data_IF_562242990378
#
_entry.id   IF_562242990378
#
_cell.length_a   1.000
_cell.length_b   1.000
_cell.length_c   1.000
_cell.angle_alpha   90.00
_cell.angle_beta   90.00
_cell.angle_gamma   90.00
#
_symmetry.space_group_name_H-M   'P 1'
#
loop_
_entity.id
_entity.type
_entity.pdbx_description
1 polymer ?
#
# COMPACT_ATOMS: atom_id res chain seq x y z
N UNK A 1 -28.93 -5.32 32.82
CA UNK A 1 -28.99 -3.86 31.93
C UNK A 1 -27.24 -3.97 32.35
N UNK A 2 -26.49 -3.74 31.56
CA UNK A 2 -25.16 -3.66 31.83
C UNK A 2 -25.35 -2.39 32.51
N UNK A 3 -24.32 -1.79 33.60
CA UNK A 3 -24.09 -0.24 34.25
C UNK A 3 -23.51 0.04 33.33
N UNK A 4 -24.43 1.81 32.46
CA UNK A 4 -23.92 2.11 32.18
C UNK A 4 -22.81 3.30 32.39
N UNK A 5 -21.50 3.22 32.54
CA UNK A 5 -20.82 4.26 33.67
C UNK A 5 -21.11 5.21 32.22
N UNK A 6 -21.99 6.78 33.16
CA UNK A 6 -22.08 7.78 32.71
C UNK A 6 -21.65 8.66 33.91
N UNK A 7 -20.86 9.63 33.14
CA UNK A 7 -20.32 11.07 33.96
C UNK A 7 -21.46 11.53 34.72
N UNK A 8 -21.28 11.77 35.97
CA UNK A 8 -22.13 12.47 36.77
C UNK A 8 -22.81 14.03 35.82
N UNK A 9 -24.33 13.46 36.08
CA UNK A 9 -25.23 14.49 34.96
C UNK A 9 -25.65 15.79 36.21
N UNK A 10 -25.48 17.02 36.03
CA UNK A 10 -26.31 17.89 36.03
C UNK A 10 -27.53 18.25 35.18
N UNK A 11 -28.83 18.44 35.66
CA UNK A 11 -30.06 18.91 34.75
C UNK A 11 -31.05 19.70 35.40
N UNK A 12 -31.59 20.97 34.52
CA UNK A 12 -32.81 21.18 34.32
C UNK A 12 -33.57 20.73 33.54
N UNK A 13 -34.65 20.69 33.79
CA UNK A 13 -36.23 19.96 32.91
C UNK A 13 -37.31 20.98 32.87
N UNK A 14 -37.89 21.87 32.23
CA UNK A 14 -38.92 22.61 32.12
C UNK A 14 -39.95 21.73 31.46
N UNK A 15 -40.83 20.73 32.01
CA UNK A 15 -41.78 20.34 31.10
C UNK A 15 -43.29 20.74 31.75
N UNK A 16 -44.04 20.60 30.59
CA UNK A 16 -45.76 20.93 30.47
C UNK A 16 -46.10 19.61 29.82
N UNK A 17 -47.32 19.20 30.01
CA UNK A 17 -48.43 18.54 29.51
C UNK A 17 -50.08 18.40 30.24
N UNK A 18 -50.79 18.30 29.10
CA UNK A 18 -52.24 18.50 29.25
C UNK A 18 -52.84 17.41 29.22
N UNK A 19 -53.60 16.69 29.66
CA UNK A 19 -54.43 15.13 29.41
C UNK A 19 -55.70 15.79 28.71
N UNK A 20 -56.10 15.45 28.23
CA UNK A 20 -57.70 15.32 27.82
C UNK A 20 -58.32 13.82 26.86
N UNK A 21 -59.37 13.36 26.95
CA UNK A 21 -59.96 12.51 26.11
C UNK A 21 -58.65 11.18 25.81
N UNK A 22 -57.85 11.17 26.71
CA UNK A 22 -57.46 10.41 26.37
C UNK A 22 -56.11 10.56 25.34
N UNK A 23 -55.81 11.84 25.41
CA UNK A 23 -54.78 12.76 24.28
C UNK A 23 -53.78 13.04 25.47
N UNK A 24 -52.58 13.26 25.09
CA UNK A 24 -51.76 13.97 25.82
C UNK A 24 -51.25 14.92 25.09
N UNK A 25 -51.03 16.27 24.98
CA UNK A 25 -49.85 17.34 24.50
C UNK A 25 -48.79 17.88 25.83
N UNK A 26 -47.86 17.81 24.80
CA UNK A 26 -46.33 18.05 26.05
C UNK A 26 -45.42 19.13 25.31
N UNK A 27 -44.45 19.67 26.42
CA UNK A 27 -43.75 20.51 25.92
C UNK A 27 -42.61 19.80 26.83
N UNK A 28 -41.84 19.90 26.45
CA UNK A 28 -40.21 19.88 27.48
C UNK A 28 -38.92 21.05 26.93
N UNK A 29 -37.83 21.09 27.93
CA UNK A 29 -36.88 21.70 27.49
C UNK A 29 -36.22 21.08 28.65
N UNK A 30 -34.91 20.87 28.24
CA UNK A 30 -33.62 20.32 29.01
C UNK A 30 -32.15 20.67 29.06
N UNK A 31 -31.85 21.09 29.80
CA UNK A 31 -30.38 21.60 29.67
C UNK A 31 -29.78 20.66 30.66
N UNK A 32 -28.47 20.09 30.37
CA UNK A 32 -27.70 18.99 30.69
C UNK A 32 -26.36 19.39 29.89
N UNK A 33 -25.23 18.75 30.99
CA UNK A 33 -23.71 18.76 30.07
C UNK A 33 -23.70 17.33 29.12
N UNK A 34 -24.97 16.79 28.98
CA UNK A 34 -24.37 15.37 28.22
C UNK A 34 -25.48 16.09 27.42
N UNK A 35 -26.66 16.52 27.19
CA UNK A 35 -27.55 16.66 25.80
C UNK A 35 -28.74 17.83 26.30
N UNK A 36 -28.72 19.07 25.87
CA UNK A 36 -29.54 19.77 25.47
C UNK A 36 -30.91 19.86 24.39
N UNK A 37 -31.68 19.73 25.03
CA UNK A 37 -33.31 19.52 24.42
C UNK A 37 -33.64 21.35 24.54
N UNK A 38 -33.72 21.78 22.86
CA UNK A 38 -34.18 23.04 23.09
C UNK A 38 -35.59 23.26 22.79
N UNK A 39 -36.10 21.94 21.98
CA UNK A 39 -37.52 21.90 22.02
C UNK A 39 -38.05 20.19 21.90
N UNK A 40 -38.80 20.73 22.94
CA UNK A 40 -39.28 18.49 22.24
C UNK A 40 -41.17 19.02 22.93
N UNK A 41 -41.83 19.30 21.29
CA UNK A 41 -43.09 19.34 21.50
C UNK A 41 -43.82 18.26 20.79
N UNK A 42 -44.93 17.98 21.20
CA UNK A 42 -45.53 16.71 20.57
C UNK A 42 -47.31 16.48 21.46
N UNK A 43 -47.70 14.89 20.62
CA UNK A 43 -48.96 14.76 21.37
C UNK A 43 -48.69 13.07 21.45
N UNK A 44 -49.34 12.79 22.43
CA UNK A 44 -49.37 10.87 22.45
C UNK A 44 -50.84 10.55 22.72
N UNK A 45 -51.21 9.61 21.75
CA UNK A 45 -52.88 9.24 22.36
C UNK A 45 -52.46 7.62 22.83
N UNK A 46 -53.09 7.59 24.24
CA UNK A 46 -53.38 6.52 25.16
C UNK A 46 -53.41 5.51 23.91
N UNK A 47 -54.96 5.49 23.42
CA UNK A 47 -55.43 4.71 22.99
C UNK A 47 -54.73 3.87 21.88
N UNK A 48 -54.48 4.41 20.90
CA UNK A 48 -53.66 3.79 19.70
C UNK A 48 -52.17 3.72 20.01
N UNK A 49 -51.36 4.30 21.49
CA UNK A 49 -50.09 4.68 21.53
C UNK A 49 -49.42 5.34 20.00
N UNK A 50 -50.13 6.18 19.72
CA UNK A 50 -50.05 7.06 18.51
C UNK A 50 -49.04 8.23 19.11
N UNK A 51 -47.46 8.65 18.62
CA UNK A 51 -46.44 9.90 19.18
C UNK A 51 -46.47 10.81 17.87
N UNK A 52 -46.71 11.75 18.25
CA UNK A 52 -46.29 12.84 17.25
C UNK A 52 -45.35 13.72 18.01
N UNK A 53 -43.91 14.26 17.33
CA UNK A 53 -42.94 15.01 18.24
C UNK A 53 -41.63 15.65 17.10
N UNK A 54 -41.96 16.68 17.73
CA UNK A 54 -41.20 17.59 17.26
C UNK A 54 -39.71 17.81 18.20
N UNK A 55 -38.67 17.55 17.71
CA UNK A 55 -37.24 17.56 18.26
C UNK A 55 -36.07 18.84 18.09
N UNK A 56 -35.67 19.37 19.05
CA UNK A 56 -34.48 19.87 18.49
C UNK A 56 -33.52 19.59 19.84
N UNK A 57 -32.34 18.96 19.62
CA UNK A 57 -31.31 18.99 20.55
C UNK A 57 -30.19 18.98 19.70
N UNK A 58 -29.46 19.17 20.88
CA UNK A 58 -27.72 19.88 20.98
C UNK A 58 -27.17 18.84 21.83
N UNK A 59 -25.99 18.47 21.44
CA UNK A 59 -24.89 17.84 21.92
C UNK A 59 -23.72 18.99 21.96
N UNK A 60 -22.93 19.53 22.86
CA UNK A 60 -22.10 20.06 23.06
C UNK A 60 -20.86 19.01 23.02
N UNK A 61 -20.87 18.26 23.64
CA UNK A 61 -19.52 17.47 23.83
C UNK A 61 -20.06 16.03 23.19
N UNK A 62 -19.51 15.25 22.22
CA UNK A 62 -19.93 14.07 21.99
C UNK A 62 -19.28 13.11 22.90
N UNK A 63 -17.76 13.39 23.75
CA UNK A 63 -17.08 12.38 24.15
C UNK A 63 -17.27 12.24 25.64
N UNK A 64 -18.74 12.71 25.84
CA UNK A 64 -19.99 12.37 27.20
C UNK A 64 -20.34 10.89 26.86
N UNK A 65 -20.24 10.59 25.68
CA UNK A 65 -21.37 9.49 25.08
C UNK A 65 -20.36 8.53 24.65
N UNK A 66 -18.81 8.29 25.04
CA UNK A 66 -17.97 7.24 25.19
C UNK A 66 -18.32 5.94 25.86
N UNK A 67 -18.65 5.50 26.64
CA UNK A 67 -18.56 4.82 27.44
C UNK A 67 -20.27 3.94 26.60
N UNK A 68 -20.93 4.60 26.26
CA UNK A 68 -22.31 4.17 25.48
C UNK A 68 -21.59 3.83 23.74
N UNK A 69 -20.85 4.57 23.49
CA UNK A 69 -20.57 4.46 21.97
C UNK A 69 -19.31 3.38 21.63
N UNK A 70 -18.83 3.04 22.91
CA UNK A 70 -17.62 1.57 22.91
C UNK A 70 -16.15 1.89 22.11
N UNK A 71 -15.98 3.41 21.80
CA UNK A 71 -14.79 4.03 21.56
C UNK A 71 -14.83 6.09 22.02
N UNK A 72 -13.71 6.31 21.37
CA UNK A 72 -13.24 7.61 22.22
C UNK A 72 -14.23 8.53 21.14
N UNK A 73 -15.15 9.57 21.53
CA UNK A 73 -16.11 10.73 20.61
C UNK A 73 -15.28 11.66 21.03
N UNK A 74 -15.18 12.89 19.73
CA UNK A 74 -15.13 14.04 19.84
C UNK A 74 -16.07 15.12 19.36
N UNK A 75 -16.43 16.19 19.66
CA UNK A 75 -16.59 17.61 19.03
C UNK A 75 -18.19 17.32 19.34
N UNK A 76 -19.11 18.03 18.63
CA UNK A 76 -20.09 18.38 18.94
C UNK A 76 -21.64 18.20 17.99
N UNK A 77 -22.77 17.54 18.13
CA UNK A 77 -23.82 17.19 17.08
C UNK A 77 -25.13 18.32 17.53
N UNK A 78 -25.71 18.69 16.54
CA UNK A 78 -27.33 19.02 16.67
C UNK A 78 -27.62 18.29 15.41
N UNK A 79 -29.16 17.93 16.23
CA UNK A 79 -30.66 17.00 15.81
C UNK A 79 -31.89 17.71 15.92
N UNK A 80 -32.39 18.15 14.43
CA UNK A 80 -33.16 18.41 14.41
C UNK A 80 -34.31 17.52 13.77
N UNK A 81 -35.61 16.62 14.38
CA UNK A 81 -36.40 15.65 13.88
C UNK A 81 -37.94 15.87 14.28
N UNK A 82 -38.73 15.51 13.11
CA UNK A 82 -40.27 15.38 13.46
C UNK A 82 -40.31 13.67 13.30
N UNK A 83 -41.49 13.03 13.92
CA UNK A 83 -41.65 12.18 14.30
C UNK A 83 -43.08 11.65 14.33
N UNK A 84 -43.58 10.21 13.64
CA UNK A 84 -44.93 10.00 13.78
C UNK A 84 -44.79 8.93 14.05
N UNK A 85 -45.39 8.23 15.01
CA UNK A 85 -44.63 6.50 15.44
C UNK A 85 -46.43 6.06 16.17
N UNK A 86 -46.30 4.78 15.79
CA UNK A 86 -47.55 4.47 15.92
C UNK A 86 -47.25 2.75 16.50
N UNK A 87 -47.30 2.87 18.13
CA UNK A 87 -46.48 1.18 18.91
C UNK A 87 -45.29 1.95 19.14
N UNK A 88 -44.74 0.43 18.54
CA UNK A 88 -42.94 0.88 17.99
C UNK A 88 -42.95 1.07 17.12
N UNK A 89 -43.47 1.10 15.55
CA UNK A 89 -43.61 1.88 14.36
C UNK A 89 -43.37 3.13 14.08
N UNK A 90 -42.20 3.26 13.20
CA UNK A 90 -42.25 4.63 12.59
C UNK A 90 -43.03 4.73 11.57
N UNK A 91 -43.86 5.21 11.46
CA UNK A 91 -44.90 5.93 10.47
C UNK A 91 -44.21 6.63 9.34
N UNK A 92 -43.54 8.01 10.00
CA UNK A 92 -42.93 8.68 9.34
C UNK A 92 -41.67 9.79 10.21
N UNK A 93 -40.78 9.76 9.60
CA UNK A 93 -39.58 10.89 10.31
C UNK A 93 -38.55 11.48 8.91
N UNK A 94 -38.71 12.89 9.28
CA UNK A 94 -37.82 13.47 9.12
C UNK A 94 -36.41 14.13 10.31
N UNK A 95 -35.48 13.85 9.74
CA UNK A 95 -34.59 14.20 10.66
C UNK A 95 -33.38 14.77 10.38
N UNK A 96 -32.60 16.04 10.66
CA UNK A 96 -31.24 16.67 9.88
C UNK A 96 -30.75 16.57 11.67
N UNK A 97 -29.39 16.05 11.21
CA UNK A 97 -28.37 16.44 12.39
C UNK A 97 -27.33 17.21 11.70
N UNK A 98 -26.47 18.55 12.09
CA UNK A 98 -25.19 19.05 11.65
C UNK A 98 -24.06 18.46 12.49
N UNK A 99 -23.40 17.86 11.89
CA UNK A 99 -22.32 17.16 12.51
C UNK A 99 -21.04 16.77 11.68
N UNK A 100 -20.00 16.79 12.04
CA UNK A 100 -18.76 17.13 11.56
C UNK A 100 -18.72 18.24 10.40
N UNK A 101 -19.32 19.05 10.16
CA UNK A 101 -19.27 20.34 9.60
C UNK A 101 -20.07 20.53 8.39
N UNK A 102 -21.01 18.86 8.34
CA UNK A 102 -22.07 18.75 6.63
C UNK A 102 -22.97 18.32 7.73
N UNK A 103 -23.71 18.42 6.74
CA UNK A 103 -25.59 17.95 6.85
C UNK A 103 -25.80 16.66 6.97
N UNK A 104 -26.55 15.51 7.68
CA UNK A 104 -27.22 14.45 7.26
C UNK A 104 -28.55 14.70 7.59
N UNK A 105 -29.35 14.27 6.35
CA UNK A 105 -30.51 13.77 6.48
C UNK A 105 -31.35 12.48 6.27
N UNK A 106 -32.36 12.50 7.11
CA UNK A 106 -32.96 10.82 7.48
C UNK A 106 -34.35 11.22 7.14
N UNK A 107 -34.31 10.62 5.85
CA UNK A 107 -36.53 10.26 5.80
C UNK A 107 -37.11 9.37 5.79
N UNK A 108 -37.82 8.80 6.12
CA UNK A 108 -38.59 7.79 6.74
C UNK A 108 -40.36 7.83 6.07
N UNK A 109 -41.11 6.84 5.41
CA UNK A 109 -42.31 6.73 5.34
C UNK A 109 -42.61 5.61 6.20
N UNK A 110 -42.16 5.43 6.92
CA UNK A 110 -42.64 3.69 8.16
C UNK A 110 -41.64 2.89 7.19
N UNK A 111 -41.32 2.45 5.99
CA UNK A 111 -41.28 1.44 5.10
C UNK A 111 -39.87 1.36 5.06
N UNK A 112 -39.55 2.33 4.04
CA UNK A 112 -38.58 3.20 3.38
C UNK A 112 -37.36 4.04 4.09
N UNK A 113 -36.12 3.87 4.29
CA UNK A 113 -35.48 4.99 5.05
C UNK A 113 -34.59 5.37 3.99
N UNK A 114 -34.58 7.12 3.24
CA UNK A 114 -33.50 7.51 2.81
C UNK A 114 -32.43 8.63 3.84
N UNK A 115 -31.20 8.13 3.21
CA UNK A 115 -30.06 9.10 4.38
C UNK A 115 -29.51 9.79 3.23
N UNK A 116 -29.38 10.96 3.56
CA UNK A 116 -28.53 12.38 2.62
C UNK A 116 -27.33 12.77 2.93
N UNK A 117 -25.96 12.36 2.88
CA UNK A 117 -25.08 13.08 3.97
C UNK A 117 -24.14 14.03 2.71
N UNK A 118 -24.36 15.55 3.31
CA UNK A 118 -23.78 16.60 2.44
C UNK A 118 -22.88 16.76 2.89
N UNK A 119 -21.77 17.36 2.58
CA UNK A 119 -20.54 18.19 2.75
C UNK A 119 -20.14 17.56 4.12
N UNK A 120 -19.67 16.80 4.51
CA UNK A 120 -18.95 15.90 5.48
C UNK A 120 -17.67 16.17 5.34
N UNK A 121 -16.78 17.12 6.22
CA UNK A 121 -15.73 17.20 6.71
C UNK A 121 -14.69 15.85 7.20
N UNK A 122 -14.39 15.53 6.22
CA UNK A 122 -13.36 14.02 6.80
C UNK A 122 -12.16 13.91 7.91
N UNK A 123 -11.92 14.89 8.13
CA UNK A 123 -10.56 15.56 9.25
C UNK A 123 -11.67 15.50 10.22
N UNK A 124 -12.56 16.17 10.08
CA UNK A 124 -13.19 16.02 11.26
C UNK A 124 -14.54 15.07 11.64
N UNK A 125 -14.88 14.09 10.93
CA UNK A 125 -15.04 12.31 10.93
C UNK A 125 -14.09 11.94 11.98
N UNK A 126 -12.46 12.07 11.15
CA UNK A 126 -12.23 10.61 12.02
C UNK A 126 -11.93 11.81 13.41
N UNK A 127 -11.15 13.16 13.56
CA UNK A 127 -11.85 13.36 15.31
C UNK A 127 -12.69 12.96 15.52
N UNK A 128 -14.02 13.18 15.58
CA UNK A 128 -15.16 12.39 16.16
C UNK A 128 -15.18 10.77 16.42
N UNK A 129 -14.33 10.05 15.58
CA UNK A 129 -14.30 8.53 16.10
C UNK A 129 -13.23 8.44 16.39
N UNK A 130 -12.48 9.55 17.01
CA UNK A 130 -10.57 9.38 18.14
C UNK A 130 -9.72 8.70 16.65
N UNK A 131 -10.07 8.71 15.83
CA UNK A 131 -8.92 7.82 14.60
C UNK A 131 -8.10 9.18 14.88
N UNK A 132 -6.94 8.42 13.96
CA UNK A 132 -5.99 9.45 13.53
C UNK A 132 -6.54 9.99 12.27
N UNK A 133 -6.54 11.37 12.09
CA UNK A 133 -6.86 11.93 10.63
C UNK A 133 -5.78 11.37 9.20
N UNK A 134 -5.83 10.52 9.06
CA UNK A 134 -5.40 9.95 7.46
C UNK A 134 -5.57 10.54 6.47
N UNK A 135 -7.13 11.36 6.21
CA UNK A 135 -6.88 12.25 5.14
C UNK A 135 -8.03 13.70 5.24
N UNK A 136 -7.41 14.37 4.97
CA UNK A 136 -8.28 15.54 4.33
C UNK A 136 -9.55 15.54 3.28
N UNK A 137 -10.87 15.82 3.53
CA UNK A 137 -11.28 16.83 2.83
C UNK A 137 -13.04 16.49 2.31
N UNK A 138 -13.51 16.11 1.67
CA UNK A 138 -15.61 16.43 1.84
C UNK A 138 -15.83 15.27 1.23
N UNK A 139 -17.14 14.65 1.97
CA UNK A 139 -17.42 13.12 2.10
C UNK A 139 -19.38 13.65 1.22
N UNK A 140 -19.59 13.41 0.74
CA UNK A 140 -20.78 13.06 -0.10
C UNK A 140 -21.50 11.58 0.08
N UNK A 141 -22.73 11.36 0.59
CA UNK A 141 -23.29 10.02 0.21
C UNK A 141 -24.62 9.86 0.60
N UNK A 142 -25.23 8.61 -0.13
CA UNK A 142 -26.46 8.71 0.02
C UNK A 142 -26.88 7.21 -0.08
N UNK A 143 -28.07 6.71 0.87
CA UNK A 143 -28.45 5.64 0.75
C UNK A 143 -29.87 5.61 0.92
N UNK A 144 -30.10 4.83 0.16
CA UNK A 144 -32.02 4.71 -0.18
C UNK A 144 -32.68 3.08 0.24
N UNK A 145 -33.04 2.73 1.36
CA UNK A 145 -32.57 1.84 2.10
C UNK A 145 -34.53 1.34 2.09
N UNK A 146 -34.72 -0.25 1.64
CA UNK A 146 -35.96 -0.55 1.34
C UNK A 146 -36.59 -0.84 2.40
N UNK A 147 -35.93 -0.85 3.98
CA UNK A 147 -36.20 -1.59 5.12
C UNK A 147 -36.03 -0.49 6.16
N UNK A 148 -36.40 -0.08 7.15
CA UNK A 148 -35.68 0.41 8.38
C UNK A 148 -35.13 -0.65 9.59
N UNK A 149 -34.91 -1.90 8.84
CA UNK A 149 -34.27 -2.89 9.78
C UNK A 149 -33.05 -3.24 9.28
N UNK A 150 -32.11 -2.47 10.03
CA UNK A 150 -30.59 -2.53 10.30
C UNK A 150 -29.40 -3.83 10.36
N UNK A 151 -31.11 -4.73 10.95
CA UNK A 151 -30.44 -6.21 11.47
C UNK A 151 -30.38 -7.01 9.98
N UNK A 152 -30.96 -6.57 8.62
CA UNK A 152 -30.89 -6.89 7.17
C UNK A 152 -30.73 -5.93 6.32
N UNK A 153 -30.21 -5.56 6.02
CA UNK A 153 -30.19 -4.34 4.83
C UNK A 153 -30.50 -4.56 3.40
N UNK A 154 -30.75 -3.81 3.20
CA UNK A 154 -31.38 -3.88 1.56
C UNK A 154 -31.68 -2.36 1.08
N UNK A 155 -31.68 -2.25 -0.33
CA UNK A 155 -31.08 -1.37 -0.68
C UNK A 155 -30.12 -0.72 -1.88
N UNK A 156 -29.90 0.67 -1.82
CA UNK A 156 -28.67 1.15 -2.49
C UNK A 156 -27.92 2.33 -1.91
N UNK A 157 -26.30 1.64 -2.35
CA UNK A 157 -25.49 3.62 -1.62
C UNK A 157 -24.71 3.91 -2.51
N UNK A 158 -24.58 5.20 -2.65
CA UNK A 158 -23.77 6.02 -3.20
C UNK A 158 -23.06 6.69 -2.59
N UNK A 159 -21.60 6.79 -3.11
CA UNK A 159 -20.80 7.36 -1.80
C UNK A 159 -19.48 8.19 -2.91
N UNK A 160 -19.55 9.62 -2.58
CA UNK A 160 -18.27 10.06 -2.70
C UNK A 160 -17.47 10.92 -2.30
N UNK A 161 -15.89 10.77 -2.13
CA UNK A 161 -15.18 11.19 -1.42
C UNK A 161 -13.93 11.82 -1.86
N UNK A 162 -13.28 13.57 -1.62
CA UNK A 162 -12.24 14.29 -2.80
C UNK A 162 -11.86 14.80 -1.23
N UNK A 163 -10.42 14.81 -1.87
CA UNK A 163 -9.14 15.27 -0.17
C UNK A 163 -8.08 15.04 -1.23
N UNK A 164 -7.25 15.57 0.21
CA UNK A 164 -5.72 15.06 0.40
C UNK A 164 -5.27 14.21 1.60
N UNK A 165 -4.51 13.23 1.14
CA UNK A 165 -4.00 11.99 2.21
C UNK A 165 -3.35 12.75 2.98
N UNK A 166 -3.08 12.90 4.36
CA UNK A 166 -2.36 13.03 5.16
C UNK A 166 -1.17 12.82 5.27
N UNK A 167 0.19 13.34 4.67
CA UNK A 167 1.67 12.74 4.46
C UNK A 167 2.02 12.61 5.88
N UNK A 168 1.91 13.11 6.92
CA UNK A 168 2.95 13.11 7.90
C UNK A 168 2.11 12.01 8.99
N UNK A 169 0.57 11.78 9.28
CA UNK A 169 0.06 10.50 9.41
C UNK A 169 0.57 9.09 8.86
N UNK A 170 0.83 9.29 7.46
CA UNK A 170 1.12 7.95 6.61
C UNK A 170 2.44 7.87 6.84
N UNK A 171 3.04 8.98 6.86
CA UNK A 171 4.55 8.68 6.76
C UNK A 171 4.93 7.48 8.08
N UNK A 172 4.03 8.19 9.36
CA UNK A 172 4.84 7.61 10.76
C UNK A 172 4.24 5.80 10.39
N UNK A 173 3.10 5.82 10.07
CA UNK A 173 2.42 4.54 9.85
C UNK A 173 3.38 3.67 8.77
N UNK A 174 3.88 4.05 8.02
CA UNK A 174 4.65 3.68 6.60
C UNK A 174 6.16 3.41 7.08
N UNK A 175 6.65 4.25 8.20
CA UNK A 175 7.78 4.42 8.55
C UNK A 175 8.95 4.68 6.96
N UNK A 176 8.17 6.14 6.77
CA UNK A 176 8.71 5.80 4.71
C UNK A 176 7.91 7.45 4.67
N UNK A 177 9.11 8.24 4.51
CA UNK A 177 8.17 9.73 3.37
C UNK A 177 7.24 9.49 2.81
N UNK A 178 6.39 9.41 2.91
CA UNK A 178 5.09 9.46 2.16
C UNK A 178 4.77 11.06 1.62
N UNK A 179 4.46 11.26 0.23
CA UNK A 179 4.13 12.50 -0.87
C UNK A 179 3.31 13.27 -0.06
N UNK A 180 3.62 14.51 0.05
CA UNK A 180 2.81 15.72 0.90
C UNK A 180 2.09 15.98 -0.75
N UNK A 181 0.62 16.74 -0.47
CA UNK A 181 -0.51 16.92 -1.78
C UNK A 181 -0.79 15.73 -2.56
N UNK A 182 -0.66 14.43 -1.91
CA UNK A 182 -1.34 13.29 -2.38
C UNK A 182 -2.71 13.21 -2.95
N UNK A 183 -3.99 13.56 -3.50
CA UNK A 183 -4.73 13.83 -3.67
C UNK A 183 -5.90 12.56 -3.75
N UNK A 184 -6.44 12.54 -4.12
CA UNK A 184 -7.59 11.37 -3.85
C UNK A 184 -9.09 11.71 -4.68
N UNK A 185 -10.02 11.22 -5.03
CA UNK A 185 -11.29 11.22 -5.94
C UNK A 185 -11.90 9.74 -5.99
N UNK A 186 -12.35 9.77 -4.85
CA UNK A 186 -13.36 8.25 -4.77
C UNK A 186 -14.90 8.27 -4.82
N UNK A 187 -15.28 7.44 -5.49
CA UNK A 187 -16.39 7.17 -6.01
C UNK A 187 -16.91 6.00 -5.92
N UNK A 188 -17.93 5.56 -5.15
CA UNK A 188 -18.38 3.92 -4.71
C UNK A 188 -19.82 4.03 -5.07
N UNK A 189 -20.25 3.24 -5.70
CA UNK A 189 -21.97 2.64 -5.75
C UNK A 189 -21.94 1.19 -5.42
N UNK A 190 -23.06 0.71 -4.73
CA UNK A 190 -23.70 -0.13 -3.64
C UNK A 190 -25.07 -0.80 -3.52
N UNK A 191 -25.67 -2.13 -4.56
CA UNK A 191 -26.74 -2.74 -4.65
C UNK A 191 -26.49 -3.45 -3.19
N UNK A 192 -27.44 -2.92 -1.85
CA UNK A 192 -27.18 -3.86 -0.48
C UNK A 192 -28.49 -5.46 -0.61
N UNK A 193 -27.97 -6.34 -0.72
CA UNK A 193 -28.73 -7.37 -0.16
C UNK A 193 -28.60 -8.20 1.18
N UNK A 194 -29.53 -8.62 1.82
CA UNK A 194 -28.99 -9.19 3.18
C UNK A 194 -28.05 -8.81 3.74
N UNK A 195 -27.74 -7.61 4.02
CA UNK A 195 -26.20 -7.34 4.88
C UNK A 195 -25.14 -7.12 3.73
N UNK A 196 -25.08 -7.92 2.61
CA UNK A 196 -24.15 -7.82 1.06
C UNK A 196 -23.88 -7.23 0.43
N UNK A 197 -23.13 -5.90 0.16
CA UNK A 197 -22.56 -4.99 -0.23
C UNK A 197 -22.19 -5.81 -2.46
N UNK A 198 -23.21 -5.20 -3.12
CA UNK A 198 -22.31 -5.48 -4.68
C UNK A 198 -21.99 -4.03 -5.14
N UNK A 199 -20.75 -3.97 -4.94
CA UNK A 199 -20.25 -2.63 -5.52
C UNK A 199 -19.25 -2.93 -6.73
N UNK A 200 -19.11 -1.24 -6.90
CA UNK A 200 -18.38 -0.69 -8.05
C UNK A 200 -17.82 0.63 -7.38
N UNK A 201 -16.42 0.77 -7.30
CA UNK A 201 -15.91 2.10 -7.77
C UNK A 201 -14.84 2.21 -8.48
N UNK A 202 -14.73 3.39 -8.61
CA UNK A 202 -13.30 3.87 -8.75
C UNK A 202 -12.59 4.88 -7.98
N UNK A 203 -10.86 4.74 -7.64
CA UNK A 203 -10.23 6.13 -7.15
C UNK A 203 -9.22 6.49 -8.36
N UNK A 204 -9.30 7.10 -8.22
CA UNK A 204 -8.30 8.54 -8.83
C UNK A 204 -7.72 8.99 -8.13
N UNK A 205 -5.65 8.92 -7.85
CA UNK A 205 -4.84 9.49 -7.02
C UNK A 205 -3.57 10.10 -7.72
N UNK A 206 -3.52 11.18 -7.56
CA UNK A 206 -1.90 11.56 -7.94
C UNK A 206 -0.79 10.33 -7.71
N UNK A 207 -1.33 9.29 -7.21
CA UNK A 207 -0.34 8.19 -7.41
C UNK A 207 -0.46 7.13 -8.29
N UNK A 208 -1.53 6.81 -7.83
CA UNK A 208 -1.88 5.62 -8.77
C UNK A 208 -3.87 5.93 -9.06
N UNK A 209 -4.27 4.97 -10.44
CA UNK A 209 -5.65 4.98 -10.27
C UNK A 209 -6.33 3.53 -10.22
N UNK A 210 -6.78 3.17 -9.41
CA UNK A 210 -7.75 2.16 -9.08
C UNK A 210 -9.41 2.04 -9.85
N UNK A 211 -9.29 1.45 -11.39
CA UNK A 211 -10.69 1.50 -12.10
C UNK A 211 -10.94 -0.22 -11.99
N UNK A 212 -12.32 -0.77 -12.37
CA UNK A 212 -12.84 -1.18 -12.38
C UNK A 212 -12.74 -2.34 -10.88
N UNK A 213 -12.82 -1.41 -10.09
CA UNK A 213 -13.17 -1.74 -8.35
C UNK A 213 -14.60 -2.10 -7.81
N UNK A 214 -14.99 -3.65 -8.10
CA UNK A 214 -16.39 -4.27 -8.36
C UNK A 214 -16.19 -5.80 -7.49
N UNK A 215 -16.91 -6.17 -6.75
CA UNK A 215 -17.42 -6.99 -5.59
C UNK A 215 -18.00 -6.89 -4.71
N UNK A 216 -17.91 -7.94 -3.91
CA UNK A 216 -18.55 -8.05 -2.47
C UNK A 216 -18.30 -7.61 -1.47
N UNK A 217 -18.70 -7.17 -0.47
CA UNK A 217 -18.69 -6.84 0.91
C UNK A 217 -19.56 -7.17 1.89
N UNK A 218 -19.40 -8.30 2.88
CA UNK A 218 -20.30 -8.79 3.38
C UNK A 218 -20.02 -8.24 4.98
N UNK A 219 -21.17 -7.43 5.43
CA UNK A 219 -20.74 -5.71 6.15
C UNK A 219 -20.83 -6.93 7.68
N UNK A 220 -21.51 -8.42 8.12
CA UNK A 220 -21.52 -8.75 8.94
C UNK A 220 -20.48 -9.34 9.59
N UNK A 221 -19.43 -10.13 7.98
CA UNK A 221 -18.42 -10.75 8.37
C UNK A 221 -17.13 -9.87 8.31
N UNK A 222 -17.61 -8.47 7.95
CA UNK A 222 -16.43 -7.97 7.07
C UNK A 222 -15.53 -7.97 6.08
N UNK A 223 -15.86 -8.77 5.50
CA UNK A 223 -15.28 -9.53 3.90
C UNK A 223 -15.38 -9.08 3.10
N UNK A 224 -13.90 -8.47 2.34
CA UNK A 224 -14.30 -8.08 1.00
C UNK A 224 -13.41 -9.36 0.11
N UNK A 225 -14.59 -9.25 -1.39
CA UNK A 225 -13.94 -9.68 -2.63
C UNK A 225 -13.86 -8.99 -3.48
N UNK A 226 -13.34 -8.28 -4.50
CA UNK A 226 -13.06 -7.93 -5.53
C UNK A 226 -12.09 -8.28 -6.44
N UNK A 227 -12.51 -7.96 -7.67
CA UNK A 227 -11.66 -7.62 -8.94
C UNK A 227 -11.22 -6.46 -9.17
N UNK A 228 -10.33 -5.66 -9.55
CA UNK A 228 -9.55 -4.30 -9.57
C UNK A 228 -8.27 -4.38 -10.91
N UNK A 229 -8.34 -2.81 -11.21
CA UNK A 229 -7.57 -2.59 -12.63
C UNK A 229 -6.98 -1.54 -11.75
N UNK A 230 -5.78 -1.39 -11.28
CA UNK A 230 -4.81 -0.18 -10.58
C UNK A 230 -3.12 -0.18 -11.81
N UNK A 231 -4.03 1.16 -11.97
CA UNK A 231 -2.84 2.10 -13.26
C UNK A 231 -1.61 3.19 -12.45
N UNK A 232 -0.68 2.62 -12.47
CA UNK A 232 0.01 3.27 -12.01
C UNK A 232 1.04 3.99 -13.42
N UNK A 233 0.71 5.67 -13.63
CA UNK A 233 1.54 6.42 -14.93
C UNK A 233 2.77 6.68 -14.48
N UNK A 234 3.27 6.44 -13.15
CA UNK A 234 4.75 7.26 -13.06
C UNK A 234 4.99 6.63 -11.69
N UNK A 235 6.39 5.27 -12.43
CA UNK A 235 6.55 4.98 -11.06
C UNK A 235 7.37 5.82 -9.94
N UNK A 236 7.89 6.79 -10.63
CA UNK A 236 8.77 7.74 -9.74
C UNK A 236 8.00 8.55 -8.51
N UNK A 237 6.55 8.72 -8.58
CA UNK A 237 5.99 8.87 -7.73
C UNK A 237 6.36 8.05 -6.22
N UNK A 238 6.11 6.66 -6.57
CA UNK A 238 6.34 5.81 -5.84
C UNK A 238 7.69 5.51 -5.14
N UNK A 239 8.49 6.09 -5.70
CA UNK A 239 10.30 5.97 -5.06
C UNK A 239 10.45 6.12 -3.90
N UNK A 240 9.28 6.49 -3.04
CA UNK A 240 9.50 6.58 -1.33
C UNK A 240 9.17 5.21 -0.49
N UNK A 241 9.04 4.18 -1.14
CA UNK A 241 8.61 3.12 -1.05
C UNK A 241 9.65 2.39 -0.91
N UNK A 242 10.79 2.55 -1.83
CA UNK A 242 12.18 1.47 -1.64
C UNK A 242 13.30 2.81 -1.48
N UNK A 243 12.82 4.13 -1.26
CA UNK A 243 14.12 5.13 -1.26
C UNK A 243 14.94 5.08 -2.48
N UNK A 244 14.58 5.40 -3.63
CA UNK A 244 15.01 4.90 -5.27
C UNK A 244 14.12 5.93 -5.95
N UNK A 245 14.62 5.90 -6.92
CA UNK A 245 14.40 7.01 -7.76
C UNK A 245 13.35 6.05 -9.21
N UNK A 246 12.29 5.62 -9.01
CA UNK A 246 11.80 4.42 -9.66
C UNK A 246 11.92 5.26 -11.04
N UNK A 247 11.40 4.13 -12.17
CA UNK A 247 11.06 5.09 -13.79
C UNK A 247 9.99 3.80 -14.29
N UNK A 248 9.34 4.28 -14.66
CA UNK A 248 8.46 3.44 -15.72
C UNK A 248 7.06 3.73 -15.50
N UNK A 249 5.82 2.90 -15.50
CA UNK A 249 4.44 3.02 -15.85
C UNK A 249 4.00 1.16 -15.62
N UNK A 250 3.06 0.84 -15.06
CA UNK A 250 2.32 -0.61 -15.06
C UNK A 250 1.07 -0.43 -14.82
N UNK A 251 -0.14 -1.09 -15.64
CA UNK A 251 -0.85 -1.69 -15.31
C UNK A 251 -1.01 -3.29 -14.81
N UNK A 252 -2.27 -3.57 -13.48
CA UNK A 252 -1.67 -4.56 -12.68
C UNK A 252 -3.57 -4.52 -12.38
N UNK A 253 -3.98 -5.97 -13.58
CA UNK A 253 -5.31 -6.66 -12.77
C UNK A 253 -5.27 -7.76 -11.88
N UNK A 254 -6.27 -7.83 -11.21
CA UNK A 254 -6.60 -9.28 -10.28
C UNK A 254 -7.56 -8.95 -9.17
N UNK A 255 -7.83 -9.84 -8.27
CA UNK A 255 -8.13 -9.97 -6.96
C UNK A 255 -7.79 -9.51 -5.89
N UNK A 256 -8.57 -8.87 -5.24
CA UNK A 256 -8.34 -8.69 -3.74
C UNK A 256 -9.20 -8.91 -3.04
N UNK A 257 -9.13 -9.98 -1.45
CA UNK A 257 -9.77 -10.53 -0.65
C UNK A 257 -9.07 -10.13 0.70
N UNK A 258 -9.99 -9.85 1.47
CA UNK A 258 -9.58 -9.17 2.97
C UNK A 258 -10.84 -10.13 3.42
N UNK A 259 -10.12 -11.31 4.86
CA UNK A 259 -11.54 -11.77 5.42
C UNK A 259 -9.65 -12.25 7.12
N UNK A 260 -9.75 -11.18 7.86
CA UNK A 260 -8.88 -10.51 8.60
C UNK A 260 -7.46 -10.38 8.45
N UNK A 261 -6.93 -11.27 7.13
CA UNK A 261 -5.77 -11.13 6.31
C UNK A 261 -6.16 -10.25 4.68
N UNK A 262 -5.00 -9.93 4.45
CA UNK A 262 -5.12 -9.15 2.84
C UNK A 262 -4.74 -10.81 1.90
N UNK A 263 -5.77 -10.89 0.96
CA UNK A 263 -4.97 -11.57 -0.24
C UNK A 263 -5.03 -10.91 -1.65
N UNK A 264 -3.89 -11.03 -2.11
CA UNK A 264 -4.17 -10.69 -3.85
C UNK A 264 -3.92 -11.38 -5.02
N UNK A 265 -4.18 -11.12 -5.91
CA UNK A 265 -3.50 -11.64 -7.04
C UNK A 265 -2.93 -10.23 -8.08
N UNK A 266 -1.95 -10.25 -8.57
CA UNK A 266 -2.08 -9.17 -9.76
C UNK A 266 -1.02 -9.50 -11.04
N UNK A 267 -1.58 -9.22 -12.20
CA UNK A 267 -1.35 -9.61 -13.32
C UNK A 267 -0.87 -8.21 -14.26
N UNK A 268 0.41 -8.55 -14.52
CA UNK A 268 0.79 -7.04 -15.67
C UNK A 268 1.37 -7.66 -17.03
N UNK A 269 0.61 -7.59 -17.76
CA UNK A 269 1.09 -7.63 -19.41
C UNK A 269 2.45 -7.12 -20.06
N UNK A 270 2.94 -5.91 -19.23
CA UNK A 270 3.75 -4.99 -19.67
C UNK A 270 4.81 -4.63 -18.20
N UNK A 271 5.72 -5.52 -17.82
CA UNK A 271 6.17 -5.00 -16.64
C UNK A 271 7.95 -4.85 -16.53
N UNK A 272 8.09 -3.70 -17.25
CA UNK A 272 9.60 -3.88 -17.92
C UNK A 272 9.80 -4.77 -18.87
N UNK A 273 8.82 -4.63 -20.04
CA UNK A 273 8.84 -5.28 -20.96
C UNK A 273 8.40 -6.79 -20.97
N UNK A 274 8.19 -7.19 -19.38
CA UNK A 274 8.24 -8.81 -19.27
C UNK A 274 6.31 -9.01 -18.74
N UNK A 275 6.36 -10.04 -18.50
CA UNK A 275 4.81 -10.56 -17.54
C UNK A 275 4.93 -10.83 -16.61
N UNK A 276 4.13 -10.25 -15.13
CA UNK A 276 4.27 -10.32 -14.02
C UNK A 276 2.84 -11.44 -13.75
N UNK A 277 2.82 -12.33 -12.85
CA UNK A 277 1.88 -13.10 -12.03
C UNK A 277 2.48 -12.92 -10.46
N UNK A 278 1.85 -13.07 -10.43
CA UNK A 278 1.82 -12.68 -8.40
C UNK A 278 0.64 -12.68 -7.70
N UNK A 279 1.17 -13.33 -6.74
CA UNK A 279 -0.33 -13.71 -5.20
C UNK A 279 0.29 -13.20 -3.96
N UNK A 280 -0.48 -13.02 -3.18
CA UNK A 280 -0.26 -12.94 -2.10
C UNK A 280 -1.08 -13.49 -0.86
N UNK A 281 -0.82 -14.52 -0.31
CA UNK A 281 -1.70 -15.60 0.88
C UNK A 281 -1.05 -15.58 1.74
N UNK A 282 -1.87 -15.72 3.33
CA UNK A 282 -1.29 -15.89 4.49
C UNK A 282 -0.04 -15.25 4.45
N UNK A 283 0.44 -14.17 4.33
CA UNK A 283 1.64 -13.04 4.48
C UNK A 283 2.72 -13.74 3.01
N UNK A 284 2.79 -14.93 2.41
CA UNK A 284 3.44 -14.76 1.64
C UNK A 284 2.87 -14.75 -0.18
N UNK A 285 4.20 -13.64 -0.42
CA UNK A 285 4.23 -13.17 -1.85
C UNK A 285 4.48 -14.17 -2.73
N UNK A 286 4.02 -14.59 -3.65
CA UNK A 286 5.06 -15.17 -4.80
C UNK A 286 4.47 -14.57 -6.06
N UNK A 287 5.69 -14.41 -7.22
CA UNK A 287 5.75 -13.38 -8.21
C UNK A 287 6.46 -14.32 -9.15
N UNK A 288 6.32 -14.58 -9.99
CA UNK A 288 6.62 -14.94 -11.80
C UNK A 288 7.26 -13.48 -12.27
N UNK A 289 7.78 -13.20 -12.81
CA UNK A 289 8.42 -12.14 -14.27
C UNK A 289 8.92 -13.04 -14.97
N UNK A 290 8.62 -12.91 -16.42
CA UNK A 290 8.88 -13.88 -17.58
C UNK A 290 9.14 -12.61 -18.65
N UNK A 291 10.01 -12.83 -19.33
CA UNK A 291 10.70 -12.57 -19.85
C UNK A 291 10.94 -10.65 -19.77
N UNK A 292 11.18 -10.47 -18.53
CA UNK A 292 11.62 -9.31 -17.95
C UNK A 292 12.94 -8.40 -19.27
N UNK A 293 13.02 -7.71 -19.79
CA UNK A 293 14.28 -6.91 -20.38
C UNK A 293 14.84 -6.18 -19.36
N UNK A 294 16.49 -6.37 -18.62
CA UNK A 294 17.16 -6.71 -17.72
C UNK A 294 17.60 -4.86 -17.52
N UNK A 295 17.89 -4.38 -18.70
CA UNK A 295 18.58 -3.41 -18.98
C UNK A 295 17.20 -2.17 -18.65
N UNK A 296 15.94 -2.31 -19.00
CA UNK A 296 14.70 -2.02 -18.44
C UNK A 296 14.58 -1.97 -16.89
N UNK A 297 15.03 -3.27 -16.63
CA UNK A 297 14.08 -3.44 -14.63
C UNK A 297 15.43 -2.69 -14.45
N UNK A 298 16.72 -2.65 -14.41
CA UNK A 298 17.30 -2.34 -14.19
C UNK A 298 17.28 -0.12 -13.83
N UNK A 299 16.99 -0.34 -15.01
CA UNK A 299 17.04 1.58 -14.80
C UNK A 299 15.79 1.77 -14.53
N UNK A 300 14.36 0.88 -14.42
CA UNK A 300 13.02 0.94 -14.11
C UNK A 300 13.27 1.21 -12.15
N UNK A 301 14.49 0.68 -11.64
CA UNK A 301 14.80 0.20 -10.43
C UNK A 301 16.04 0.84 -9.48
N UNK A 302 16.17 1.78 -10.32
CA UNK A 302 17.41 2.86 -10.10
C UNK A 302 18.39 1.68 -9.55
N UNK A 303 19.00 0.35 -10.66
CA UNK A 303 20.29 -0.02 -10.22
C UNK A 303 21.05 0.13 -11.62
N UNK A 304 22.32 -0.06 -11.51
CA UNK A 304 23.46 -0.10 -12.20
C UNK A 304 22.94 -0.67 -13.78
N UNK A 305 22.73 -0.85 -14.69
CA UNK A 305 22.76 -1.56 -16.24
C UNK A 305 24.06 -2.09 -16.52
N UNK A 306 24.06 -3.38 -15.97
CA UNK A 306 25.49 -4.19 -16.55
C UNK A 306 25.29 -5.01 -17.36
N UNK A 307 23.84 -5.44 -17.61
CA UNK A 307 23.82 -6.66 -18.33
C UNK A 307 22.59 -6.72 -19.33
N UNK A 308 22.53 -6.85 -20.49
CA UNK A 308 21.99 -6.84 -21.44
C UNK A 308 21.47 -7.99 -22.04
N UNK A 309 19.99 -8.49 -21.61
CA UNK A 309 19.40 -9.49 -21.98
C UNK A 309 17.89 -10.00 -21.45
N UNK A 310 16.67 -11.16 -21.62
CA UNK A 310 16.18 -10.69 -21.18
C UNK A 310 15.64 -11.93 -19.83
N UNK A 311 15.05 -12.20 -19.17
CA UNK A 311 15.56 -12.73 -17.61
C UNK A 311 14.22 -13.47 -17.34
N UNK A 312 13.61 -14.65 -17.04
CA UNK A 312 12.68 -14.78 -16.11
C UNK A 312 13.11 -14.94 -14.60
N UNK A 313 12.07 -14.34 -13.69
CA UNK A 313 12.31 -14.34 -12.15
C UNK A 313 11.42 -14.37 -11.73
N UNK A 314 11.56 -15.88 -10.84
CA UNK A 314 10.98 -16.43 -9.76
C UNK A 314 11.22 -16.09 -8.10
N UNK A 315 9.99 -15.25 -7.80
CA UNK A 315 10.76 -14.75 -5.92
C UNK A 315 8.99 -14.95 -5.20
N UNK A 316 9.78 -15.62 -3.95
CA UNK A 316 8.73 -16.40 -2.82
C UNK A 316 8.70 -14.93 -1.55
N UNK A 317 8.58 -14.72 -1.06
CA UNK A 317 8.97 -13.94 0.06
C UNK A 317 7.67 -13.98 1.45
N UNK A 318 7.95 -14.20 2.31
CA UNK A 318 7.31 -14.30 3.57
C UNK A 318 7.15 -12.63 4.49
N UNK A 319 6.35 -11.54 4.19
CA UNK A 319 5.78 -10.47 4.85
C UNK A 319 6.35 -10.44 6.34
N UNK A 320 6.04 -11.39 7.31
CA UNK A 320 5.83 -11.06 8.47
C UNK A 320 7.85 -12.04 9.03
N UNK A 321 7.82 -12.92 8.22
CA UNK A 321 9.70 -13.44 8.74
C UNK A 321 10.51 -12.25 7.94
N UNK A 322 10.28 -11.37 6.88
CA UNK A 322 11.30 -10.75 6.09
C UNK A 322 12.02 -11.60 4.96
N UNK A 323 11.70 -13.07 5.02
CA UNK A 323 12.22 -14.04 4.11
C UNK A 323 12.11 -14.45 3.01
N UNK A 324 12.50 -14.22 2.27
CA UNK A 324 12.38 -14.68 0.73
C UNK A 324 13.84 -15.38 0.00
N UNK A 325 13.33 -15.73 -1.28
CA UNK A 325 13.65 -16.40 -2.21
C UNK A 325 14.08 -15.36 -3.76
N UNK A 326 15.01 -15.74 -4.29
CA UNK A 326 14.69 -15.07 -6.18
C UNK A 326 15.60 -15.93 -6.50
N UNK A 327 14.86 -16.70 -7.62
CA UNK A 327 15.62 -17.38 -8.38
C UNK A 327 15.69 -16.22 -10.19
N UNK A 328 16.69 -16.38 -10.94
CA UNK A 328 16.71 -15.52 -12.10
C UNK A 328 17.59 -16.54 -13.06
N UNK A 329 16.91 -16.64 -14.49
CA UNK A 329 17.16 -17.12 -15.38
C UNK A 329 17.02 -16.27 -16.40
N UNK A 330 18.54 -16.28 -17.28
CA UNK A 330 18.79 -15.57 -18.33
C UNK A 330 19.36 -16.44 -19.47
N UNK A 331 19.15 -16.43 -20.34
CA UNK A 331 19.58 -16.80 -22.25
C UNK A 331 19.90 -15.65 -22.72
N UNK A 332 21.13 -16.23 -23.65
CA UNK A 332 21.59 -14.91 -24.76
C UNK A 332 21.66 -13.80 -24.44
N UNK A 333 22.41 -13.19 -23.05
CA UNK A 333 22.95 -12.24 -23.00
C UNK A 333 24.65 -11.73 -23.22
N UNK A 334 24.97 -10.32 -22.88
CA UNK A 334 26.02 -9.63 -22.74
C UNK A 334 26.37 -8.78 -21.58
N UNK A 335 27.38 -8.86 -21.41
CA UNK A 335 27.66 -7.73 -20.45
C UNK A 335 28.00 -6.04 -20.91
N UNK A 336 27.37 -5.51 -20.32
CA UNK A 336 27.55 -3.81 -21.08
C UNK A 336 28.72 -3.09 -20.37
N UNK A 337 29.50 -2.94 -21.83
CA UNK A 337 30.88 -1.69 -21.28
C UNK A 337 30.93 -1.03 -20.16
N UNK A 338 31.09 -1.19 -18.92
CA UNK A 338 31.72 -0.92 -17.49
C UNK A 338 32.76 -0.78 -17.27
N UNK A 339 33.31 -0.20 -16.19
CA UNK A 339 34.59 -0.27 -15.92
C UNK A 339 35.70 -0.99 -15.49
N UNK A 340 34.51 -1.92 -15.03
CA UNK A 340 35.40 -3.74 -14.54
C UNK A 340 35.35 -4.05 -15.79
N UNK A 341 34.66 -3.99 -17.03
CA UNK A 341 35.00 -4.89 -17.94
C UNK A 341 36.00 -4.10 -18.82
N UNK A 342 35.90 -2.75 -18.76
CA UNK A 342 37.31 -1.99 -19.50
C UNK A 342 38.14 -2.06 -18.74
N UNK A 343 38.84 -2.32 -17.36
CA UNK A 343 39.59 -2.95 -16.40
C UNK A 343 40.16 -4.21 -16.97
N UNK A 344 39.05 -5.44 -17.06
CA UNK A 344 39.29 -7.05 -17.73
C UNK A 344 40.12 -6.70 -19.19
N UNK A 345 39.33 -5.69 -19.91
CA UNK A 345 39.83 -5.36 -21.19
C UNK A 345 41.23 -4.99 -21.46
N UNK A 346 41.79 -4.05 -20.63
CA UNK A 346 43.05 -3.70 -20.29
C UNK A 346 43.91 -4.76 -19.72
N UNK A 347 43.99 -5.62 -19.26
CA UNK A 347 44.72 -6.93 -18.65
C UNK A 347 44.96 -7.92 -19.69
N UNK A 348 43.86 -8.16 -20.27
CA UNK A 348 43.54 -9.31 -20.65
C UNK A 348 43.54 -9.17 -21.98
N UNK A 349 43.38 -8.39 -22.70
CA UNK A 349 43.26 -7.58 -24.09
C UNK A 349 42.44 -8.05 -25.18
N UNK A 350 41.49 -8.75 -24.42
CA UNK A 350 40.14 -9.24 -24.34
C UNK A 350 39.09 -8.90 -23.88
N UNK A 351 38.21 -8.47 -24.82
CA UNK A 351 36.33 -7.50 -24.34
C UNK A 351 35.80 -8.67 -23.98
N UNK A 352 35.46 -8.90 -22.87
CA UNK A 352 34.34 -9.79 -22.54
C UNK A 352 33.13 -9.60 -22.68
N UNK A 353 32.41 -7.64 -23.32
CA UNK A 353 31.35 -7.61 -23.89
C UNK A 353 30.68 -8.38 -25.19
N UNK A 354 31.98 -8.68 -25.39
CA UNK A 354 31.65 -9.25 -26.54
C UNK A 354 31.33 -10.75 -26.88
N UNK A 355 31.06 -11.10 -25.63
CA UNK A 355 30.80 -12.75 -25.36
C UNK A 355 29.87 -12.58 -25.28
N UNK A 356 28.76 -13.72 -25.89
CA UNK A 356 27.54 -13.73 -25.74
C UNK A 356 27.20 -15.04 -24.39
N UNK A 357 26.80 -14.38 -23.56
CA UNK A 357 26.68 -15.90 -21.41
C UNK A 357 25.42 -16.62 -22.36
N UNK A 358 24.98 -17.72 -22.94
CA UNK A 358 24.10 -18.82 -23.19
C UNK A 358 23.17 -19.14 -21.87
N UNK A 359 23.92 -19.17 -21.07
CA UNK A 359 23.05 -19.62 -19.71
C UNK A 359 23.56 -18.18 -18.27
N UNK A 360 22.79 -17.85 -17.93
CA UNK A 360 23.24 -17.11 -17.10
C UNK A 360 22.41 -17.34 -15.70
N UNK A 361 22.39 -17.66 -14.08
CA UNK A 361 21.46 -18.14 -13.55
C UNK A 361 22.36 -17.36 -11.97
N UNK A 362 21.17 -16.86 -11.59
CA UNK A 362 21.60 -16.25 -10.30
C UNK A 362 20.18 -16.62 -9.02
N UNK A 363 20.71 -16.68 -8.24
CA UNK A 363 20.01 -16.89 -6.74
C UNK A 363 20.21 -16.22 -5.58
N UNK A 364 19.43 -15.48 -4.79
CA UNK A 364 19.31 -14.24 -4.01
C UNK A 364 18.27 -14.57 -2.71
N UNK A 365 18.81 -14.82 -1.93
CA UNK A 365 18.45 -15.48 -0.15
C UNK A 365 18.29 -14.26 0.48
N UNK A 366 16.95 -13.62 1.08
CA UNK A 366 16.77 -12.82 1.32
C UNK A 366 16.47 -13.33 3.32
N UNK A 367 17.15 -12.47 3.87
CA UNK A 367 16.42 -12.50 5.50
C UNK A 367 17.26 -10.83 5.82
N UNK A 368 16.10 -10.50 6.06
CA UNK A 368 16.26 -9.01 6.50
C UNK A 368 16.19 -7.89 5.35
N UNK A 369 17.50 -7.59 6.35
CA UNK A 369 18.40 -6.21 4.84
C UNK A 369 19.51 -7.18 4.52
N UNK A 370 20.08 -8.49 4.93
CA UNK A 370 20.72 -9.06 4.72
C UNK A 370 20.48 -9.96 3.09
N UNK A 371 21.35 -10.53 2.06
CA UNK A 371 20.59 -10.88 1.07
C UNK A 371 22.17 -11.82 0.66
N UNK A 372 22.03 -12.83 0.52
CA UNK A 372 23.20 -13.93 0.05
C UNK A 372 22.96 -14.01 -1.31
N UNK A 373 23.99 -13.96 -2.36
CA UNK A 373 23.83 -14.09 -3.62
C UNK A 373 25.15 -14.72 -4.65
N UNK A 374 24.08 -15.62 -5.06
CA UNK A 374 25.32 -16.48 -6.01
C UNK A 374 24.94 -16.65 -7.49
N UNK A 375 26.21 -16.19 -8.49
CA UNK A 375 25.70 -16.10 -9.68
C UNK A 375 26.83 -16.85 -10.51
N UNK A 376 26.28 -17.12 -11.49
CA UNK A 376 26.99 -18.77 -12.46
C UNK A 376 26.04 -17.97 -14.07
N UNK A 377 27.53 -17.54 -14.63
CA UNK A 377 26.89 -17.12 -16.42
C UNK A 377 28.44 -17.66 -16.97
N UNK A 378 27.58 -17.90 -18.14
CA UNK A 378 28.42 -19.15 -18.98
C UNK A 378 28.80 -18.80 -20.69
N UNK A 379 29.48 -18.76 -20.88
CA UNK A 379 29.89 -18.62 -22.54
C UNK A 379 31.18 -19.07 -23.43
N UNK A 380 31.23 -19.14 -24.68
CA UNK A 380 32.04 -20.53 -24.63
C UNK A 380 33.23 -20.23 -24.71
N UNK A 381 33.90 -19.15 -23.96
CA UNK A 381 35.23 -18.94 -23.60
C UNK A 381 35.31 -18.15 -22.44
N UNK A 382 34.37 -17.79 -21.90
CA UNK A 382 34.38 -17.33 -20.46
C UNK A 382 33.33 -17.40 -19.69
N UNK A 383 33.65 -17.15 -17.99
CA UNK A 383 32.33 -17.47 -17.33
C UNK A 383 32.52 -16.43 -16.07
N UNK A 384 31.59 -16.00 -15.16
CA UNK A 384 31.65 -14.69 -14.44
C UNK A 384 30.46 -16.16 -13.51
N UNK A 385 31.60 -15.75 -12.05
CA UNK A 385 30.32 -16.56 -10.97
C UNK A 385 30.74 -15.42 -9.76
N UNK A 386 29.60 -15.72 -8.79
CA UNK A 386 29.71 -14.95 -7.67
C UNK A 386 29.34 -16.55 -6.46
N UNK A 387 29.83 -16.72 -5.67
CA UNK A 387 29.23 -17.57 -4.76
C UNK A 387 29.78 -17.28 -2.99
N UNK A 388 28.21 -17.05 -2.81
CA UNK A 388 28.28 -16.84 -1.60
C UNK A 388 28.72 -15.45 -0.66
N UNK A 389 28.20 -14.84 -2.22
CA UNK A 389 28.31 -13.38 -2.42
C UNK A 389 27.38 -12.49 -1.05
N UNK A 390 27.34 -11.22 -0.89
CA UNK A 390 26.67 -10.84 0.62
C UNK A 390 26.65 -9.29 0.51
N UNK A 391 25.07 -9.18 0.40
CA UNK A 391 24.49 -7.98 0.20
C UNK A 391 23.66 -7.14 1.52
N UNK A 392 24.05 -5.94 2.34
CA UNK A 392 22.91 -5.75 2.84
C UNK A 392 22.23 -4.65 1.73
N UNK A 393 20.77 -5.23 1.69
CA UNK A 393 20.16 -3.77 1.35
C UNK A 393 19.45 -2.39 1.82
N UNK A 394 19.98 -2.31 3.48
CA UNK A 394 19.60 -0.53 3.83
C UNK A 394 20.82 -0.29 3.55
N UNK A 395 22.30 -0.59 4.14
CA UNK A 395 23.52 0.10 4.12
C UNK A 395 23.71 0.14 2.59
N UNK A 396 23.92 -0.76 1.89
CA UNK A 396 24.27 -0.77 0.26
C UNK A 396 25.56 -1.52 0.54
N UNK A 397 26.05 -1.98 1.62
CA UNK A 397 27.36 -2.56 1.26
C UNK A 397 27.23 -3.91 0.90
N UNK A 398 28.85 -4.09 0.25
CA UNK A 398 28.79 -5.63 -0.54
C UNK A 398 30.21 -6.08 -0.21
N UNK A 399 30.15 -7.57 -0.40
CA UNK A 399 31.05 -8.18 0.08
C UNK A 399 30.99 -9.52 -1.12
N UNK A 400 31.36 -9.67 -2.42
CA UNK A 400 31.06 -10.20 -3.48
C UNK A 400 32.49 -10.86 -4.21
N UNK A 401 32.62 -12.50 -3.41
CA UNK A 401 33.99 -12.90 -4.06
C UNK A 401 33.39 -13.63 -5.43
N UNK A 402 34.47 -13.34 -6.23
CA UNK A 402 34.11 -13.41 -7.70
C UNK A 402 35.24 -14.16 -8.49
N UNK A 403 34.90 -15.20 -9.26
CA UNK A 403 35.99 -15.83 -10.19
C UNK A 403 35.27 -15.70 -11.96
N UNK A 404 36.49 -14.92 -12.20
CA UNK A 404 36.11 -14.84 -13.86
C UNK A 404 37.32 -14.87 -14.80
N UNK A 405 36.44 -16.00 -15.56
CA UNK A 405 37.46 -16.38 -16.93
C UNK A 405 37.08 -15.87 -18.23
N UNK A 406 38.53 -15.38 -18.57
CA UNK A 406 38.37 -14.89 -19.84
C UNK A 406 39.35 -15.67 -21.01
N UNK A 407 39.17 -16.41 -22.07
CA UNK A 407 39.88 -17.23 -22.76
C UNK A 407 40.71 -18.06 -21.44
N UNK A 408 42.01 -17.99 -21.56
CA UNK A 408 42.98 -18.68 -20.56
C UNK A 408 43.42 -17.89 -19.37
N UNK A 409 42.80 -16.76 -19.43
CA UNK A 409 43.22 -15.96 -17.59
C UNK A 409 41.98 -16.65 -17.19
N UNK A 410 42.59 -16.92 -15.96
CA UNK A 410 41.27 -16.44 -14.56
C UNK A 410 41.46 -15.62 -13.85
N UNK A 411 41.01 -14.69 -13.43
CA UNK A 411 40.74 -13.64 -11.92
C UNK A 411 39.97 -14.28 -11.42
N UNK A 412 40.11 -13.84 -10.05
CA UNK A 412 39.89 -14.23 -8.29
C UNK A 412 39.48 -12.76 -7.60
N UNK A 413 38.92 -12.95 -7.13
CA UNK A 413 38.99 -11.01 -6.33
C UNK A 413 37.78 -11.01 -5.37
N UNK A 414 37.49 -9.76 -5.15
CA UNK A 414 36.24 -9.47 -4.11
C UNK A 414 35.55 -7.89 -4.49
N UNK A 415 34.61 -7.94 -5.00
CA UNK A 415 33.92 -6.66 -4.92
C UNK A 415 33.40 -6.24 -3.44
N UNK A 416 34.14 -5.51 -2.92
CA UNK A 416 33.39 -4.64 -1.86
C UNK A 416 33.31 -3.28 -1.77
N UNK A 417 33.12 -2.63 -0.52
CA UNK A 417 32.50 -1.08 -0.57
C UNK A 417 30.87 -1.68 -0.63
N UNK A 418 30.25 -0.15 -1.56
CA UNK A 418 28.42 0.30 -1.32
C UNK A 418 28.46 -0.41 -2.60
N UNK A 419 26.65 -0.66 -3.09
CA UNK A 419 26.28 -0.18 -4.31
C UNK A 419 26.43 0.54 -4.61
N UNK A 420 26.98 1.41 -4.37
CA UNK A 420 27.02 3.38 -5.09
C UNK A 420 28.34 3.35 -5.18
N UNK A 421 29.26 2.91 -4.64
CA UNK A 421 30.68 3.27 -4.49
C UNK A 421 31.61 1.73 -4.62
N UNK A 422 31.10 0.88 -5.65
CA UNK A 422 32.12 0.05 -5.15
C UNK A 422 33.46 -0.48 -5.20
N UNK A 423 33.98 -1.49 -4.74
CA UNK A 423 35.67 -1.46 -4.61
C UNK A 423 36.31 -2.92 -5.39
N UNK A 424 36.97 -3.20 -5.76
CA UNK A 424 37.12 -4.51 -6.51
C UNK A 424 38.35 -4.78 -6.58
N UNK A 425 38.90 -5.93 -5.77
CA UNK A 425 40.25 -6.60 -5.47
C UNK A 425 40.37 -7.13 -6.34
N UNK A 426 41.51 -7.55 -6.83
CA UNK A 426 41.85 -8.79 -7.44
C UNK A 426 42.17 -9.78 -6.06
N UNK A 427 42.94 -10.87 -6.51
CA UNK A 427 43.89 -11.59 -5.96
C UNK A 427 45.26 -11.67 -6.62
N UNK A 428 46.69 -11.24 -6.25
CA UNK A 428 47.54 -11.17 -6.76
C UNK A 428 47.86 -12.55 -7.28
N UNK A 429 48.16 -13.41 -6.85
CA UNK A 429 48.53 -14.90 -7.65
C UNK A 429 47.46 -15.21 -8.80
N UNK A 430 45.91 -14.67 -8.40
CA UNK A 430 45.48 -15.36 -10.07
C UNK A 430 45.36 -13.85 -10.89
N UNK A 431 45.76 -13.11 -11.07
CA UNK A 431 47.09 -12.05 -12.10
C UNK A 431 48.16 -12.72 -12.27
N UNK A 432 48.98 -12.87 -11.42
CA UNK A 432 50.47 -13.65 -12.02
C UNK A 432 50.06 -14.80 -12.69
N UNK A 433 49.10 -15.38 -12.23
CA UNK A 433 48.94 -16.90 -13.19
C UNK A 433 48.23 -16.34 -14.36
N UNK A 434 47.38 -15.49 -14.49
CA UNK A 434 46.55 -15.16 -15.73
C UNK A 434 47.54 -15.23 -16.50
N UNK A 435 48.46 -13.73 -16.12
CA UNK A 435 49.46 -13.29 -16.89
C UNK A 435 50.50 -14.51 -17.89
N UNK A 436 50.92 -15.19 -17.16
CA UNK A 436 51.46 -16.28 -17.57
C UNK A 436 50.78 -17.28 -18.51
N UNK A 437 50.14 -17.47 -17.95
CA UNK A 437 48.68 -18.13 -19.13
C UNK A 437 48.62 -17.62 -20.09
N UNK A 438 48.85 -15.88 -20.26
CA UNK A 438 48.50 -15.35 -21.75
C UNK A 438 49.91 -15.66 -22.11
N UNK A 439 51.20 -15.06 -21.25
CA UNK A 439 51.79 -14.83 -22.31
C UNK A 439 53.58 -16.30 -22.21
N UNK A 440 53.18 -17.29 -22.10
CA UNK A 440 53.63 -18.82 -21.69
C UNK A 440 54.86 -18.72 -20.71
N UNK A 441 55.24 -19.82 -20.39
CA UNK A 441 56.68 -19.91 -19.52
C UNK A 441 57.72 -19.09 -19.99
N UNK A 442 58.02 -18.28 -21.10
CA UNK A 442 59.35 -17.67 -21.44
C UNK A 442 59.85 -16.40 -20.52
N UNK A 443 58.92 -15.93 -19.89
CA UNK A 443 58.41 -14.96 -19.15
C UNK A 443 58.57 -14.90 -17.46
N UNK A 444 59.35 -15.82 -16.93
CA UNK A 444 59.15 -16.10 -15.34
C UNK A 444 60.03 -15.12 -15.02
N UNK A 445 61.05 -13.80 -15.14
CA UNK A 445 61.51 -13.32 -13.95
C UNK A 445 60.90 -11.81 -14.11
N UNK A 446 60.44 -11.49 -15.29
CA UNK A 446 59.46 -10.19 -15.34
C UNK A 446 58.32 -10.28 -14.88
N UNK A 447 57.88 -11.15 -14.65
CA UNK A 447 55.58 -11.38 -14.69
C UNK A 447 55.56 -11.38 -13.26
N UNK A 448 56.43 -11.38 -11.91
CA UNK A 448 56.30 -11.31 -10.65
C UNK A 448 56.36 -10.45 -10.05
N UNK A 449 57.22 -8.93 -10.70
CA UNK A 449 57.41 -7.63 -10.42
C UNK A 449 56.58 -7.03 -11.17
N UNK A 450 55.88 -7.62 -12.10
CA UNK A 450 55.24 -6.38 -13.24
C UNK A 450 53.70 -7.10 -12.56
N UNK A 451 53.50 -8.44 -12.16
CA UNK A 451 51.85 -8.78 -11.44
C UNK A 451 51.30 -7.67 -10.38
N UNK A 452 52.64 -7.74 -9.51
CA UNK A 452 52.59 -6.74 -7.83
C UNK A 452 52.43 -5.20 -8.55
N UNK A 453 52.86 -4.62 -9.57
CA UNK A 453 52.85 -3.62 -10.26
C UNK A 453 51.40 -2.95 -11.10
N UNK A 454 50.86 -4.57 -12.05
CA UNK A 454 49.65 -4.25 -12.04
C UNK A 454 48.57 -4.05 -11.32
N UNK A 455 48.59 -4.86 -10.01
CA UNK A 455 47.51 -5.32 -9.34
C UNK A 455 47.58 -3.85 -8.82
N UNK A 456 48.59 -2.97 -8.37
CA UNK A 456 48.75 -1.69 -7.60
C UNK A 456 47.91 -1.08 -8.69
N UNK A 457 48.42 -1.19 -10.37
CA UNK A 457 47.66 -0.02 -11.26
C UNK A 457 46.50 0.15 -11.71
N UNK A 458 45.98 -1.43 -11.82
CA UNK A 458 44.51 -1.49 -11.97
C UNK A 458 43.89 -1.49 -10.39
N UNK A 459 44.08 -1.63 -9.36
CA UNK A 459 43.42 -0.99 -7.75
C UNK A 459 43.48 0.55 -7.96
N UNK A 460 44.55 0.95 -8.34
CA UNK A 460 44.51 2.84 -8.40
C UNK A 460 43.18 3.21 -9.45
N UNK A 461 43.58 2.33 -10.73
CA UNK A 461 42.29 2.72 -11.58
C UNK A 461 40.84 2.62 -11.41
N UNK A 462 40.79 1.39 -10.76
CA UNK A 462 39.36 0.96 -10.67
C UNK A 462 38.31 1.81 -9.24
N UNK A 463 39.97 2.10 -8.33
CA UNK A 463 39.27 3.25 -7.25
C UNK A 463 38.96 4.87 -7.69
N UNK A 464 39.81 4.80 -9.28
CA UNK A 464 39.66 6.48 -9.34
C UNK A 464 38.06 6.37 -10.31
N UNK A 465 37.62 5.19 -10.88
CA UNK A 465 36.66 5.60 -12.08
C UNK A 465 35.16 5.21 -10.64
N UNK A 466 35.02 4.51 -9.95
CA UNK A 466 34.61 4.46 -8.88
C UNK A 466 34.66 5.16 -7.71
#
# INVERSE_FOLDING_TARGET
IAKLDLPNTNFSLDAKAKAKNGNISYNALLASNLLNIKKLDGTYNLKNAELNTDLNAFIDDLSQFNAIAGQKLQGKAELNAKAHIIGAQIQNLNANANIAGGLIKANSNGKKLDLDINKLDLSKVFTIVGMPNYASGIVNASARLDDINFNNLNGKINAEAKGILNAVVLSQIMDKKFPSNTNYDLNIKADLKNNIADFEGVLNSSLANLSNFKGKFDINKMVLNSDYVLDIADFSKLGFLLDRKLKGKASFNGKIGFDKTLNFTALSKNLFEGKLDSTLKNNILNAKLEGVDLSTLANGLDFIDIYQGKANLDAKYNLISEQGEVNADMKEGKLKPNAITAALKLITLKDITTDVFHTANAKALINKENIKLDLNMQADRSYVLVSSGMLNSKSGSLNLPFDIKIDRANFKGNITGTTQKPQVKLEAGSVVNSIKNIVGDKAQDGVQKAGEKVDEGINKLLNKIF
#
